data_IF_048153062162
#
_entry.id   IF_048153062162
#
_cell.length_a   1.000
_cell.length_b   1.000
_cell.length_c   1.000
_cell.angle_alpha   90.00
_cell.angle_beta   90.00
_cell.angle_gamma   90.00
#
_symmetry.space_group_name_H-M   'P 1'
#
loop_
_entity.id
_entity.type
_entity.pdbx_description
1 polymer ?
#
# COMPACT_ATOMS: atom_id res chain seq x y z
N UNK A 1 -10.11 -13.14 19.55
CA UNK A 1 -9.76 -11.54 20.33
C UNK A 1 -10.62 -11.38 21.14
N UNK A 2 -11.59 -11.05 21.54
CA UNK A 2 -13.29 -10.61 22.13
C UNK A 2 -13.58 -11.55 23.64
N UNK A 3 -13.01 -13.10 22.80
CA UNK A 3 -13.21 -14.52 24.23
C UNK A 3 -12.18 -15.38 24.28
N UNK A 4 -11.32 -14.82 24.83
CA UNK A 4 -10.01 -15.26 25.85
C UNK A 4 -10.39 -16.85 26.59
N UNK A 5 -11.72 -16.73 26.97
CA UNK A 5 -12.37 -17.86 27.74
C UNK A 5 -12.78 -19.02 26.33
N UNK A 6 -12.69 -18.78 25.54
CA UNK A 6 -12.81 -19.71 24.37
C UNK A 6 -11.73 -20.26 23.82
N UNK A 7 -10.35 -20.07 24.20
CA UNK A 7 -9.40 -20.52 23.78
C UNK A 7 -9.08 -21.66 24.40
N UNK A 8 -9.10 -22.54 23.84
CA UNK A 8 -8.83 -24.13 24.31
C UNK A 8 -7.27 -24.87 24.16
N UNK A 9 -7.45 -25.65 23.58
CA UNK A 9 -5.62 -26.74 23.50
C UNK A 9 -5.28 -25.86 22.22
N UNK A 10 -6.01 -25.84 21.22
CA UNK A 10 -5.81 -25.06 19.60
C UNK A 10 -6.82 -23.71 19.42
N UNK A 11 -6.30 -23.10 18.79
CA UNK A 11 -6.90 -21.95 18.13
C UNK A 11 -6.38 -22.26 16.70
N UNK A 12 -7.20 -21.07 16.03
CA UNK A 12 -7.11 -20.81 14.21
C UNK A 12 -7.52 -19.02 14.75
N UNK A 13 -5.96 -18.44 14.54
CA UNK A 13 -6.01 -16.96 14.46
C UNK A 13 -6.08 -16.20 13.48
N UNK A 14 -6.44 -17.18 12.12
CA UNK A 14 -6.76 -16.74 10.76
C UNK A 14 -5.79 -15.58 10.06
N UNK A 15 -6.45 -14.00 9.95
CA UNK A 15 -5.60 -13.11 9.64
C UNK A 15 -4.76 -12.59 10.54
N UNK A 16 -5.15 -12.62 11.77
CA UNK A 16 -4.35 -11.88 13.26
C UNK A 16 -2.59 -12.15 13.27
N UNK A 17 -2.49 -13.25 11.92
CA UNK A 17 -1.56 -13.77 12.02
C UNK A 17 -0.34 -12.60 11.22
N UNK A 18 -1.10 -12.16 10.23
CA UNK A 18 -0.19 -11.10 9.74
C UNK A 18 -0.31 -10.02 10.00
N UNK A 19 -0.99 -9.50 11.24
CA UNK A 19 -0.96 -8.51 12.43
C UNK A 19 -1.97 -7.78 11.52
N UNK A 20 -2.95 -8.33 10.74
CA UNK A 20 -4.20 -7.17 10.15
C UNK A 20 -5.99 -7.92 11.00
N UNK A 21 -6.52 -6.63 10.85
CA UNK A 21 -7.90 -7.19 11.47
C UNK A 21 -8.56 -8.06 10.96
N UNK A 22 -9.52 -8.87 11.77
CA UNK A 22 -10.58 -9.54 10.63
C UNK A 22 -11.65 -8.30 10.05
N UNK A 23 -11.91 -7.39 11.21
CA UNK A 23 -13.54 -6.82 10.33
C UNK A 23 -12.84 -5.15 11.21
N UNK A 24 -13.75 -4.54 10.19
CA UNK A 24 -12.74 -2.68 10.68
C UNK A 24 -13.83 -2.48 12.29
N UNK A 25 -14.64 -3.67 12.54
CA UNK A 25 -15.42 -3.18 13.78
C UNK A 25 -14.31 -3.70 15.16
N UNK A 26 -13.28 -4.30 14.64
CA UNK A 26 -12.13 -4.98 15.19
C UNK A 26 -11.15 -4.21 15.98
N UNK A 27 -10.91 -3.19 15.06
CA UNK A 27 -9.83 -2.21 14.77
C UNK A 27 -9.24 -1.86 16.19
N UNK A 28 -9.92 -1.03 17.05
CA UNK A 28 -9.90 -0.66 18.15
C UNK A 28 -9.28 -1.58 19.15
N UNK A 29 -9.72 -2.66 19.37
CA UNK A 29 -9.61 -4.09 20.00
C UNK A 29 -8.31 -4.96 19.46
N UNK A 30 -7.82 -4.76 18.65
CA UNK A 30 -6.65 -5.33 17.87
C UNK A 30 -5.17 -4.09 18.01
N UNK A 31 -5.72 -2.86 17.96
CA UNK A 31 -4.95 -2.23 18.47
C UNK A 31 -4.40 -1.95 20.11
N UNK A 32 -5.32 -1.94 21.34
CA UNK A 32 -5.55 -2.46 22.56
C UNK A 32 -4.41 -3.70 22.83
N UNK A 33 -4.82 -4.91 21.71
CA UNK A 33 -3.77 -5.85 21.75
C UNK A 33 -2.43 -6.17 21.59
N UNK A 34 -2.07 -4.99 20.42
CA UNK A 34 -0.96 -4.63 19.75
C UNK A 34 -0.73 -5.49 18.92
N UNK A 35 -1.80 -5.48 18.14
CA UNK A 35 -1.91 -6.01 16.82
C UNK A 35 -0.69 -6.02 15.93
N UNK A 36 0.52 -6.16 15.36
CA UNK A 36 1.09 -5.52 14.03
C UNK A 36 1.30 -5.98 13.04
N UNK A 37 1.35 -5.47 12.14
CA UNK A 37 1.80 -5.78 10.82
C UNK A 37 3.27 -6.32 10.90
N UNK A 38 2.91 -7.96 10.13
CA UNK A 38 4.33 -8.68 9.93
C UNK A 38 4.48 -8.77 8.85
N UNK A 39 3.99 -8.29 7.77
CA UNK A 39 4.49 -8.32 6.29
C UNK A 39 4.37 -6.46 5.60
N UNK A 40 5.60 -6.56 4.83
CA UNK A 40 5.57 -5.36 4.23
C UNK A 40 5.41 -5.43 2.89
N UNK A 41 5.51 -4.60 2.08
CA UNK A 41 5.48 -4.49 -0.30
C UNK A 41 6.13 -3.18 0.15
N UNK A 42 7.22 -3.45 -0.84
CA UNK A 42 7.99 -2.48 -0.92
C UNK A 42 8.70 -2.65 -2.40
N UNK A 43 8.63 -1.19 -2.92
CA UNK A 43 9.90 -1.23 -4.32
C UNK A 43 10.27 0.06 -4.26
N UNK A 44 10.95 0.57 -5.55
CA UNK A 44 11.99 1.10 -5.34
C UNK A 44 11.74 2.97 -7.05
N UNK A 45 11.69 3.31 -6.47
CA UNK A 45 11.81 4.63 -7.22
C UNK A 45 12.48 4.54 -8.89
N UNK A 46 11.83 4.35 -9.36
CA UNK A 46 12.42 4.52 -10.83
C UNK A 46 12.92 5.21 -12.00
N UNK A 47 11.88 6.19 -11.98
CA UNK A 47 12.49 7.11 -12.86
C UNK A 47 11.42 8.69 -11.78
N UNK A 48 12.35 9.48 -12.17
CA UNK A 48 11.35 10.91 -11.54
C UNK A 48 11.38 11.83 -12.84
N UNK A 49 10.50 12.52 -13.42
CA UNK A 49 10.43 13.33 -14.41
C UNK A 49 9.02 14.25 -14.06
N UNK A 50 9.39 15.85 -14.73
CA UNK A 50 8.47 16.76 -14.46
C UNK A 50 7.39 16.71 -15.23
N UNK A 51 6.13 16.82 -14.83
CA UNK A 51 4.96 17.34 -16.08
C UNK A 51 4.21 18.54 -15.30
N UNK A 52 3.52 19.28 -16.36
CA UNK A 52 3.08 20.45 -16.74
C UNK A 52 2.07 20.46 -16.33
N UNK A 53 1.46 21.92 -15.72
CA UNK A 53 -0.41 21.65 -15.51
C UNK A 53 -0.40 21.73 -16.73
N UNK A 54 -2.10 20.94 -16.31
CA UNK A 54 -2.97 20.69 -18.06
C UNK A 54 -2.48 19.40 -18.57
N UNK A 55 -1.36 18.85 -18.24
CA UNK A 55 -0.77 17.47 -18.65
C UNK A 55 -1.55 16.25 -17.91
N UNK A 56 -1.90 15.03 -18.54
CA UNK A 56 -2.63 14.05 -18.05
C UNK A 56 -1.79 12.86 -17.97
N UNK A 57 -2.00 11.87 -16.96
CA UNK A 57 -1.18 10.48 -16.75
C UNK A 57 -1.78 9.67 -16.95
N UNK A 58 -1.21 8.38 -17.51
CA UNK A 58 -1.74 6.85 -17.70
C UNK A 58 -2.96 6.96 -18.48
N UNK A 59 -3.34 5.43 -18.44
CA UNK A 59 -4.67 5.50 -19.61
C UNK A 59 -5.65 6.01 -19.02
N UNK A 60 -6.67 6.07 -19.84
CA UNK A 60 -7.57 6.99 -20.20
C UNK A 60 -7.31 8.58 -19.53
N UNK A 61 -6.51 8.83 -19.49
CA UNK A 61 -6.44 10.38 -19.14
C UNK A 61 -6.85 11.04 -17.70
N UNK A 62 -7.27 10.23 -16.77
CA UNK A 62 -8.21 10.10 -15.71
C UNK A 62 -7.39 10.91 -14.49
N UNK A 63 -6.50 11.69 -14.28
CA UNK A 63 -5.99 12.63 -13.67
C UNK A 63 -4.93 13.63 -14.39
N UNK A 64 -5.33 14.78 -14.51
CA UNK A 64 -4.49 15.71 -14.84
C UNK A 64 -4.10 16.92 -13.91
N UNK A 65 -2.73 16.74 -13.91
CA UNK A 65 -2.20 18.24 -13.10
C UNK A 65 -2.57 19.06 -13.13
N UNK A 66 -2.72 19.46 -11.84
CA UNK A 66 -3.64 20.88 -11.29
C UNK A 66 -2.00 22.21 -11.27
N UNK A 67 -0.75 21.79 -11.42
CA UNK A 67 0.11 22.26 -11.78
C UNK A 67 1.02 21.92 -11.96
N UNK A 68 2.41 22.48 -11.86
CA UNK A 68 3.72 21.65 -12.50
C UNK A 68 3.93 20.44 -11.27
N UNK A 69 4.43 19.50 -11.80
CA UNK A 69 4.31 18.41 -10.62
C UNK A 69 5.59 17.28 -10.82
N UNK A 70 6.28 17.04 -9.99
CA UNK A 70 7.18 15.47 -9.99
C UNK A 70 6.29 14.34 -9.36
N UNK A 71 6.84 13.50 -10.22
CA UNK A 71 5.99 11.97 -10.58
C UNK A 71 7.20 11.08 -11.05
N UNK A 72 7.23 10.44 -9.90
CA UNK A 72 8.03 9.05 -9.48
C UNK A 72 7.02 7.67 -9.82
N UNK A 73 7.97 7.33 -10.88
CA UNK A 73 7.53 6.12 -11.34
C UNK A 73 7.75 4.58 -10.61
N UNK A 74 7.36 3.68 -10.05
CA UNK A 74 7.32 2.74 -9.23
C UNK A 74 7.54 1.56 -10.00
N UNK A 75 7.97 0.39 -10.35
CA UNK A 75 7.70 -0.76 -11.05
C UNK A 75 7.13 -1.89 -10.25
N UNK A 76 5.68 -1.46 -10.23
CA UNK A 76 4.63 -2.40 -9.49
C UNK A 76 3.35 -1.74 -9.74
N UNK A 77 2.83 -2.93 -9.90
CA UNK A 77 1.23 -2.60 -10.52
C UNK A 77 0.58 -3.57 -10.11
N UNK A 78 -0.95 -4.04 -10.88
CA UNK A 78 -1.91 -5.07 -10.07
C UNK A 78 -1.46 -6.10 -10.95
N UNK A 79 -0.38 -6.55 -11.93
CA UNK A 79 0.30 -7.94 -11.92
C UNK A 79 1.40 -8.31 -10.88
N UNK A 80 1.36 -7.12 -10.11
CA UNK A 80 1.77 -8.02 -8.43
C UNK A 80 0.95 -8.16 -6.86
N UNK A 81 -0.20 -7.70 -8.00
CA UNK A 81 -1.19 -7.49 -6.63
C UNK A 81 -1.80 -6.39 -6.08
N UNK A 82 -1.03 -5.23 -6.05
CA UNK A 82 -1.71 -4.00 -6.00
C UNK A 82 -3.02 -3.55 -6.85
N UNK A 83 -4.28 -3.19 -5.84
CA UNK A 83 -5.57 -2.98 -6.71
C UNK A 83 -5.52 -1.99 -7.65
N UNK A 84 -6.16 -2.32 -8.84
CA UNK A 84 -6.45 -1.13 -9.98
C UNK A 84 -6.86 0.02 -9.44
N UNK A 85 -7.94 -0.38 -8.51
CA UNK A 85 -8.97 0.88 -8.07
C UNK A 85 -8.25 1.45 -7.10
N UNK A 86 -7.42 1.12 -6.32
CA UNK A 86 -6.32 2.51 -5.64
C UNK A 86 -5.95 2.91 -5.85
N UNK A 87 -5.79 3.32 -7.37
CA UNK A 87 -4.96 4.89 -7.90
C UNK A 87 -6.20 6.25 -7.45
N UNK A 88 -7.19 6.41 -7.33
CA UNK A 88 -8.14 6.98 -6.85
C UNK A 88 -7.95 8.03 -5.31
N UNK A 89 -7.65 6.87 -4.65
CA UNK A 89 -7.70 7.35 -3.35
C UNK A 89 -6.35 6.83 -2.42
N UNK A 90 -5.09 5.97 -3.57
CA UNK A 90 -4.07 5.78 -2.84
C UNK A 90 -2.87 6.49 -2.85
N UNK A 91 -2.03 6.24 -1.52
CA UNK A 91 -0.87 6.83 -1.35
C UNK A 91 0.40 5.55 -1.18
N UNK A 92 1.55 5.81 -1.09
CA UNK A 92 2.63 5.10 -0.77
C UNK A 92 3.60 6.07 -0.09
N UNK A 93 4.32 5.37 0.73
CA UNK A 93 5.07 6.16 1.79
C UNK A 93 6.33 6.16 0.94
N UNK A 94 7.26 6.87 1.11
CA UNK A 94 8.42 7.83 0.64
C UNK A 94 9.51 8.52 1.81
N UNK A 95 10.52 7.73 2.05
CA UNK A 95 11.39 9.30 2.90
C UNK A 95 10.12 9.77 3.86
N UNK A 96 9.49 8.46 4.85
CA UNK A 96 8.22 9.00 5.79
C UNK A 96 7.32 9.76 5.63
N UNK A 97 7.28 9.81 4.18
CA UNK A 97 5.94 10.69 3.67
C UNK A 97 4.54 10.33 2.77
N UNK A 98 3.93 10.33 3.01
CA UNK A 98 2.52 9.47 1.63
C UNK A 98 2.59 10.61 0.53
N UNK A 99 3.11 9.66 -0.37
CA UNK A 99 2.58 10.26 -1.73
C UNK A 99 1.96 9.88 -2.50
N UNK A 100 0.93 10.65 -3.14
CA UNK A 100 -0.34 10.12 -3.50
C UNK A 100 -0.49 9.65 -5.14
N UNK A 101 -1.00 8.50 -4.98
CA UNK A 101 -0.86 7.98 -6.66
C UNK A 101 -1.81 8.63 -7.77
N UNK A 102 -1.10 8.91 -9.06
CA UNK A 102 -1.48 9.72 -9.78
C UNK A 102 -2.18 8.87 -11.34
N UNK A 103 -3.17 9.28 -11.76
CA UNK A 103 -3.46 8.24 -12.81
C UNK A 103 -3.64 6.60 -12.77
N UNK A 104 -3.73 6.18 -13.54
CA UNK A 104 -4.52 4.74 -13.39
C UNK A 104 -3.27 3.40 -13.06
N UNK A 105 -3.15 2.80 -12.30
CA UNK A 105 -2.27 1.99 -11.56
C UNK A 105 -2.35 0.52 -13.19
N UNK A 106 -1.50 0.39 -13.67
CA UNK A 106 -1.40 -0.52 -14.80
C UNK A 106 -0.70 -1.65 -14.45
N UNK A 107 -0.76 -2.72 -15.37
CA UNK A 107 -0.07 -3.90 -15.15
C UNK A 107 0.92 -4.13 -14.41
N UNK A 108 2.01 -3.04 -14.46
CA UNK A 108 3.55 -3.16 -13.92
C UNK A 108 4.16 -1.69 -13.37
N UNK A 109 3.37 -0.96 -13.25
CA UNK A 109 3.43 0.51 -12.50
C UNK A 109 2.66 1.19 -12.47
N UNK A 110 3.01 2.02 -11.61
CA UNK A 110 2.31 3.19 -11.02
C UNK A 110 2.83 4.53 -10.23
N UNK A 111 2.24 5.33 -10.38
CA UNK A 111 2.67 6.98 -10.74
C UNK A 111 2.94 7.69 -9.41
N UNK A 112 3.61 8.04 -8.86
CA UNK A 112 3.25 8.75 -7.62
C UNK A 112 3.73 10.28 -7.45
N UNK A 113 2.41 11.25 -7.11
CA UNK A 113 3.62 12.78 -6.85
C UNK A 113 4.48 13.05 -5.62
N UNK A 114 5.20 13.35 -6.05
CA UNK A 114 6.80 13.15 -4.90
C UNK A 114 7.13 14.91 -4.74
N UNK A 115 7.61 15.45 -3.48
CA UNK A 115 8.70 16.45 -3.34
C UNK A 115 10.14 16.17 -3.72
N UNK A 116 10.54 17.31 -4.00
CA UNK A 116 12.08 17.29 -4.80
C UNK A 116 12.92 17.00 -3.68
N UNK A 117 12.73 16.27 -2.78
CA UNK A 117 14.03 15.42 -1.79
C UNK A 117 13.74 13.82 -2.41
N UNK A 118 12.92 13.24 -3.13
CA UNK A 118 12.72 12.21 -3.22
C UNK A 118 13.83 12.07 -4.59
N UNK A 119 15.02 10.91 -4.91
CA UNK A 119 15.58 10.55 -5.77
C UNK A 119 15.16 8.95 -6.50
N UNK A 120 15.83 8.32 -7.37
CA UNK A 120 15.90 7.24 -7.71
C UNK A 120 16.42 6.67 -6.86
N UNK A 121 15.93 5.54 -6.52
CA UNK A 121 16.50 4.19 -6.14
C UNK A 121 16.00 4.63 -4.44
N UNK A 122 15.41 5.56 -4.42
CA UNK A 122 14.51 5.76 -2.78
C UNK A 122 13.77 4.50 -2.53
N UNK A 123 13.33 3.99 -1.53
CA UNK A 123 12.59 3.08 -1.07
C UNK A 123 10.60 3.78 -1.01
N UNK A 124 9.93 2.69 -1.71
CA UNK A 124 8.59 2.92 -1.69
C UNK A 124 7.73 2.09 -0.94
N UNK A 125 7.17 2.22 0.02
CA UNK A 125 6.49 1.20 0.74
C UNK A 125 4.97 1.60 -0.03
N UNK A 126 4.35 -0.05 -0.20
CA UNK A 126 3.02 0.27 -0.76
C UNK A 126 1.93 0.08 0.40
N UNK A 127 2.22 -1.22 1.70
CA UNK A 127 1.95 -1.29 2.48
C UNK A 127 3.62 -1.53 3.41
N UNK A 128 3.51 -1.53 4.93
CA UNK A 128 4.03 -1.46 5.58
C UNK A 128 4.12 -0.02 6.76
N UNK A 129 5.27 -0.13 6.89
CA UNK A 129 5.73 1.11 8.21
C UNK A 129 7.19 1.72 7.42
N UNK A 130 7.31 2.98 7.08
CA UNK A 130 8.33 3.95 7.14
C UNK A 130 8.75 5.20 7.84
N UNK A 131 9.73 5.37 8.97
CA UNK A 131 9.86 6.52 9.62
C UNK A 131 8.64 7.10 10.26
N UNK A 132 7.66 6.05 10.94
CA UNK A 132 7.08 6.58 11.54
C UNK A 132 5.43 6.41 11.06
N UNK A 133 5.53 6.84 9.88
CA UNK A 133 4.09 6.27 8.64
C UNK A 133 3.97 5.17 8.68
N UNK A 134 2.65 4.87 8.48
CA UNK A 134 1.72 3.50 8.39
C UNK A 134 1.14 3.34 7.03
N UNK A 135 0.83 2.62 6.20
CA UNK A 135 -0.07 2.15 5.19
C UNK A 135 -0.36 0.67 6.25
N UNK A 136 -1.77 0.42 6.02
CA UNK A 136 -2.02 -1.07 6.90
C UNK A 136 -2.80 -1.72 5.27
N UNK A 137 -2.85 -2.89 5.12
CA UNK A 137 -3.83 -4.01 4.40
C UNK A 137 -4.83 -3.79 4.42
N UNK A 138 -5.38 -3.15 5.57
CA UNK A 138 -6.90 -2.32 6.21
C UNK A 138 -7.35 -1.18 5.48
N UNK A 139 -6.22 -0.24 5.23
CA UNK A 139 -6.56 1.05 4.71
C UNK A 139 -6.81 0.90 3.39
N UNK A 140 -6.00 0.33 2.38
CA UNK A 140 -6.35 -0.29 1.30
C UNK A 140 -7.35 -1.02 0.56
N UNK A 141 -7.62 -1.95 1.43
CA UNK A 141 -8.94 -2.50 1.46
C UNK A 141 -10.26 -1.86 2.03
N UNK A 142 -10.49 -0.93 2.62
CA UNK A 142 -11.08 0.07 3.09
C UNK A 142 -11.60 1.11 1.52
N UNK A 143 -10.49 1.80 0.89
CA UNK A 143 -10.24 2.50 -0.13
C UNK A 143 -10.36 1.80 -1.28
N UNK A 144 -10.87 0.41 -1.31
CA UNK A 144 -10.87 -0.13 -2.76
C UNK A 144 -12.18 -1.41 -2.30
N UNK A 145 -12.63 -0.43 -1.24
CA UNK A 145 -13.97 -1.42 -1.25
C UNK A 145 -13.97 -3.17 -0.88
N UNK A 146 -13.16 -3.50 -0.43
CA UNK A 146 -12.90 -5.20 -0.08
C UNK A 146 -12.03 -5.41 1.19
N UNK A 147 -11.60 -6.45 1.45
CA UNK A 147 -11.34 -6.99 3.06
C UNK A 147 -9.63 -7.18 2.96
N UNK A 148 -9.11 -6.89 3.92
CA UNK A 148 -7.57 -7.24 4.38
C UNK A 148 -7.13 -8.04 3.21
N UNK A 149 -8.12 -9.77 3.71
CA UNK A 149 -7.58 -10.93 3.67
C UNK A 149 -7.00 -10.57 2.03
N UNK A 150 -7.94 -10.25 0.78
CA UNK A 150 -7.90 -9.81 -0.76
C UNK A 150 -6.49 -9.10 -0.43
N UNK A 151 -6.40 -8.31 -0.38
CA UNK A 151 -5.06 -7.31 0.02
C UNK A 151 -3.73 -8.35 0.14
N UNK A 152 -4.02 -9.04 1.09
CA UNK A 152 -2.28 -9.93 1.74
C UNK A 152 -2.56 -11.13 0.53
N UNK A 153 -3.50 -11.90 0.16
CA UNK A 153 -3.64 -12.81 -0.95
C UNK A 153 -3.11 -12.70 -2.25
N UNK A 154 -3.57 -11.07 -3.09
CA UNK A 154 -2.89 -10.74 -3.60
C UNK A 154 -2.08 -10.41 -4.23
N UNK A 155 -0.96 -10.28 -3.75
CA UNK A 155 0.48 -10.36 -3.29
C UNK A 155 0.70 -11.42 -4.67
N UNK A 156 1.30 -10.82 -5.87
CA UNK A 156 1.66 -12.61 -6.66
C UNK A 156 3.02 -12.97 -6.51
N UNK A 157 3.07 -14.39 -7.13
CA UNK A 157 4.06 -15.21 -7.21
C UNK A 157 5.71 -14.69 -7.58
N UNK A 158 5.37 -13.51 -8.51
CA UNK A 158 6.31 -13.07 -9.60
C UNK A 158 7.22 -11.65 -8.26
N UNK A 159 6.61 -11.39 -7.22
CA UNK A 159 6.90 -10.34 -5.70
C UNK A 159 7.91 -11.86 -4.94
N UNK A 160 9.10 -11.33 -5.32
CA UNK A 160 10.42 -12.22 -4.05
C UNK A 160 9.33 -12.00 -2.23
N UNK A 161 9.52 -13.07 -1.84
CA UNK A 161 9.77 -12.98 -0.50
C UNK A 161 10.57 -12.80 0.29
N UNK A 162 10.99 -12.43 1.20
CA UNK A 162 12.09 -12.03 1.98
C UNK A 162 11.66 -12.39 3.52
N UNK A 163 12.27 -12.99 4.46
CA UNK A 163 12.12 -13.64 5.61
C UNK A 163 13.08 -12.83 6.28
N UNK A 164 12.67 -12.17 7.27
CA UNK A 164 13.63 -11.71 8.58
C UNK A 164 12.99 -12.16 9.94
N UNK A 165 14.36 -12.45 10.34
CA UNK A 165 13.96 -12.91 11.90
C UNK A 165 13.82 -11.94 13.05
#
# INVERSE_FOLDING_TARGET
INFPASHRSMVRPGIAIYGAEPSVDLRDRCDQIGLKPTAQFETEVRHIHEIKSGETVSYGRRWTAPHDTLLATLPVGYGDGMPRSWWAKGCVIINGQRCPIRGVITMDQLMVEVGAKVAVGDKAILFGEQDGEVITAGEIAQATETISYEILASVGKRVPRIYEN
#
